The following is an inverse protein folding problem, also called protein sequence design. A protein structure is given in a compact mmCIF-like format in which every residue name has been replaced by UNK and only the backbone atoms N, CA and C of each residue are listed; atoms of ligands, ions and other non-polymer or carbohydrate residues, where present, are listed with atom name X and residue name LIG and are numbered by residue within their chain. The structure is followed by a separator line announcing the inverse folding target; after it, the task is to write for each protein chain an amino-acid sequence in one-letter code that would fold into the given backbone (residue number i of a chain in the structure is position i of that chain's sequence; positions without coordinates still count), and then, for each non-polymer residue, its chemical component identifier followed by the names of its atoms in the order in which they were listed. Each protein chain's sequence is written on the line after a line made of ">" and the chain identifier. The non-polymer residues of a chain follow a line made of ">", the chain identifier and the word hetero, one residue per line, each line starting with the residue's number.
data_IF_892755704687
#
_entry.id   IF_892755704687
#
_cell.length_a   1.000
_cell.length_b   1.000
_cell.length_c   1.000
_cell.angle_alpha   90.00
_cell.angle_beta   90.00
_cell.angle_gamma   90.00
#
_symmetry.space_group_name_H-M   'P 1'
#
loop_
_entity.id
_entity.type
_entity.pdbx_description
1 polymer ?
#
# COMPACT_ATOMS: atom_id res chain seq x y z
N UNK A 1 -13.68 -2.59 -9.15
CA UNK A 1 -14.11 -2.34 -8.03
C UNK A 1 -14.45 -3.74 -7.90
N UNK A 2 -13.70 -4.60 -6.69
CA UNK A 2 -13.63 -5.38 -6.06
C UNK A 2 -15.14 -5.28 -5.21
N UNK A 3 -15.87 -6.83 -5.07
CA UNK A 3 -16.40 -6.84 -4.10
C UNK A 3 -16.12 -6.46 -3.07
N UNK A 4 -16.63 -5.62 -1.83
CA UNK A 4 -16.29 -5.62 -1.02
C UNK A 4 -16.52 -7.01 -0.10
N UNK A 5 -16.06 -8.03 -0.51
CA UNK A 5 -15.80 -9.42 0.80
C UNK A 5 -15.72 -8.73 2.23
N UNK A 6 -16.63 -8.45 3.21
CA UNK A 6 -16.67 -7.77 4.27
C UNK A 6 -15.72 -8.64 5.31
N UNK A 7 -14.43 -8.72 5.31
CA UNK A 7 -13.62 -9.54 6.25
C UNK A 7 -12.33 -8.25 6.35
N UNK A 8 -11.84 -8.23 7.65
CA UNK A 8 -10.88 -7.58 7.81
C UNK A 8 -9.70 -8.54 8.19
N UNK A 9 -8.30 -7.94 8.14
CA UNK A 9 -7.25 -8.63 8.35
C UNK A 9 -6.77 -8.86 10.20
N UNK A 10 -8.05 -7.96 10.56
CA UNK A 10 -7.84 -8.21 11.95
C UNK A 10 -8.02 -9.63 12.88
N UNK A 11 -7.68 -10.84 12.61
CA UNK A 11 -8.20 -11.99 12.42
C UNK A 11 -6.75 -13.17 12.51
N UNK A 12 -6.94 -14.28 12.85
CA UNK A 12 -5.98 -15.79 12.61
C UNK A 12 -5.65 -15.85 10.96
N UNK A 13 -6.67 -15.96 10.47
CA UNK A 13 -6.86 -16.59 9.11
C UNK A 13 -7.57 -15.43 8.30
N UNK A 14 -7.07 -14.91 6.99
CA UNK A 14 -7.47 -14.02 5.85
C UNK A 14 -7.72 -14.97 4.18
N UNK A 15 -8.42 -14.82 3.64
CA UNK A 15 -8.44 -15.55 1.92
C UNK A 15 -8.31 -13.96 1.22
N UNK A 16 -7.27 -14.04 0.37
CA UNK A 16 -7.14 -13.13 -0.75
C UNK A 16 -6.79 -13.90 -1.73
N UNK A 17 -7.66 -13.31 -2.80
CA UNK A 17 -6.68 -13.68 -4.15
C UNK A 17 -5.51 -13.39 -4.48
N UNK A 18 -5.24 -13.75 -5.23
CA UNK A 18 -3.12 -14.41 -5.48
C UNK A 18 -2.79 -13.30 -6.10
N UNK A 19 -3.61 -12.24 -6.58
CA UNK A 19 -2.98 -10.72 -7.36
C UNK A 19 -2.81 -10.25 -6.08
N UNK A 20 -3.45 -9.92 -5.08
CA UNK A 20 -3.52 -9.19 -3.92
C UNK A 20 -2.43 -9.78 -2.93
N UNK A 21 -1.58 -10.65 -2.68
CA UNK A 21 -0.47 -10.77 -2.18
C UNK A 21 1.00 -10.79 -2.81
N UNK A 22 1.92 -10.51 -1.83
CA UNK A 22 3.02 -10.18 -2.67
C UNK A 22 3.90 -11.11 -1.49
N UNK A 23 5.24 -12.02 -1.94
CA UNK A 23 6.75 -11.92 -1.33
C UNK A 23 6.75 -10.71 -0.44
N UNK A 24 7.33 -11.34 0.69
CA UNK A 24 7.83 -10.65 1.81
C UNK A 24 9.17 -10.24 1.65
N UNK A 25 9.58 -9.16 1.40
CA UNK A 25 11.43 -8.82 1.13
C UNK A 25 12.11 -9.44 2.17
N UNK A 26 13.09 -9.89 1.97
CA UNK A 26 13.96 -10.85 2.54
C UNK A 26 14.39 -9.72 3.81
N UNK A 27 14.59 -8.75 3.90
CA UNK A 27 15.10 -7.66 4.51
C UNK A 27 14.55 -7.09 5.62
N UNK A 28 12.91 -7.42 5.25
CA UNK A 28 12.06 -6.42 6.22
C UNK A 28 11.37 -7.84 7.60
N UNK A 29 11.24 -7.12 8.97
CA UNK A 29 10.57 -7.98 9.89
C UNK A 29 9.20 -8.30 9.07
N UNK A 30 8.17 -9.05 9.49
CA UNK A 30 7.11 -8.78 9.27
C UNK A 30 5.86 -7.88 9.66
N UNK A 31 6.12 -7.52 10.95
CA UNK A 31 5.79 -6.07 11.38
C UNK A 31 6.21 -4.82 10.58
N UNK A 32 7.60 -4.87 9.82
CA UNK A 32 7.43 -3.38 8.84
C UNK A 32 7.17 -3.94 7.40
N UNK A 33 7.39 -5.31 7.12
CA UNK A 33 5.84 -5.75 6.03
C UNK A 33 4.71 -5.08 6.01
N UNK A 34 4.29 -5.45 6.75
CA UNK A 34 2.75 -4.96 7.51
C UNK A 34 2.16 -3.77 7.09
N UNK A 35 2.98 -2.87 7.29
CA UNK A 35 2.76 -1.15 7.51
C UNK A 35 2.55 -0.68 6.30
N UNK A 36 3.67 -1.47 5.04
CA UNK A 36 3.65 -0.87 3.96
C UNK A 36 2.13 -1.27 2.82
N UNK A 37 1.62 -1.93 2.83
CA UNK A 37 0.69 -2.04 1.48
C UNK A 37 -0.24 -1.21 1.23
N UNK A 38 -1.16 -0.80 2.54
CA UNK A 38 -2.25 0.20 1.79
C UNK A 38 -1.28 1.52 1.58
N UNK A 39 -0.74 2.24 2.30
CA UNK A 39 0.12 3.58 2.46
C UNK A 39 1.09 3.60 1.40
N UNK A 40 1.56 2.50 1.16
CA UNK A 40 2.46 2.41 -0.27
C UNK A 40 1.93 2.36 -1.54
N UNK A 41 1.19 1.46 -1.63
CA UNK A 41 0.32 1.69 -2.48
C UNK A 41 -0.61 2.72 -2.67
N UNK A 42 -1.00 3.18 -2.44
CA UNK A 42 -1.63 4.78 -2.27
C UNK A 42 -0.83 5.53 -2.71
N UNK A 43 0.36 5.72 -2.28
CA UNK A 43 1.26 6.48 -2.28
C UNK A 43 1.46 6.45 -3.75
N UNK A 44 2.02 5.28 -4.59
CA UNK A 44 2.54 4.95 -5.67
C UNK A 44 1.60 5.24 -6.53
N UNK A 45 -0.02 4.40 -6.64
CA UNK A 45 -0.96 5.38 -6.93
C UNK A 45 -0.74 6.55 -7.78
N UNK A 46 -1.48 7.31 -6.74
CA UNK A 46 -0.94 8.78 -6.40
C UNK A 46 -0.17 9.39 -7.31
N UNK A 47 1.00 9.41 -6.87
CA UNK A 47 2.51 9.60 -7.21
C UNK A 47 3.12 9.70 -8.52
N UNK A 48 2.65 7.76 -8.97
CA UNK A 48 3.32 7.56 -10.18
C UNK A 48 2.57 7.02 -11.73
N UNK A 49 1.17 6.40 -11.14
CA UNK A 49 -0.01 5.99 -11.62
C UNK A 49 -0.69 6.99 -12.33
N UNK A 50 -1.33 8.00 -11.45
CA UNK A 50 -2.43 9.33 -11.35
C UNK A 50 -1.76 10.44 -12.40
N UNK A 51 -0.61 10.89 -11.17
CA UNK A 51 -0.23 12.14 -11.26
C UNK A 51 1.28 11.94 -12.35
N UNK A 52 1.97 10.75 -12.58
CA UNK A 52 2.64 10.67 -13.44
C UNK A 52 4.01 12.11 -12.96
N UNK A 53 4.25 11.61 -11.55
CA UNK A 53 5.63 13.13 -11.28
C UNK A 53 6.88 13.09 -12.08
N UNK A 54 7.08 13.76 -12.44
CA UNK A 54 8.32 14.42 -13.11
C UNK A 54 9.21 14.78 -12.25
N UNK A 55 10.57 14.10 -13.00
CA UNK A 55 11.72 15.44 -12.15
C UNK A 55 11.70 16.49 -12.04
N UNK A 56 11.58 17.63 -10.98
CA UNK A 56 12.19 18.98 -10.91
C UNK A 56 10.50 19.61 -10.86
N UNK A 57 9.24 18.37 -11.15
CA UNK A 57 7.82 19.18 -10.12
C UNK A 57 7.81 19.25 -9.46
N UNK A 58 6.66 20.04 -8.76
CA UNK A 58 6.95 20.40 -7.41
C UNK A 58 5.20 19.81 -6.95
N UNK A 59 5.19 18.97 -5.76
CA UNK A 59 3.89 18.02 -5.28
C UNK A 59 3.73 18.74 -3.98
N UNK A 60 2.38 19.25 -3.34
CA UNK A 60 1.62 19.37 -1.99
C UNK A 60 1.71 18.22 -1.36
N UNK A 61 2.43 18.11 -0.21
CA UNK A 61 2.17 16.73 0.92
C UNK A 61 1.20 17.10 2.36
N UNK A 62 0.26 17.20 2.11
CA UNK A 62 -0.52 17.61 3.65
C UNK A 62 -0.62 15.99 4.59
N UNK A 63 -0.38 16.43 5.56
CA UNK A 63 0.10 15.41 6.51
C UNK A 63 1.01 14.44 6.70
N UNK A 64 2.10 14.56 6.20
CA UNK A 64 2.95 14.18 5.67
C UNK A 64 4.12 13.78 6.96
N UNK A 65 3.89 13.88 8.47
CA UNK A 65 4.20 13.17 9.47
C UNK A 65 3.88 11.81 9.54
N UNK A 66 2.57 11.99 9.30
CA UNK A 66 2.09 10.41 9.59
C UNK A 66 1.55 9.49 8.33
N UNK A 67 1.50 8.33 8.56
CA UNK A 67 1.19 7.42 7.80
C UNK A 67 -0.17 6.49 8.57
#
# INVERSE_FOLDING_TARGET
>A
MTPFTACGTVADYAIFDEELVALKPKNLTFDQAASIPLIGLTSYQALVEHTKLQKGEKVLILGGSSA
#
